data_IF_945563231818
#
_entry.id   IF_945563231818
#
_cell.length_a   1.000
_cell.length_b   1.000
_cell.length_c   1.000
_cell.angle_alpha   90.00
_cell.angle_beta   90.00
_cell.angle_gamma   90.00
#
_symmetry.space_group_name_H-M   'P 1'
#
loop_
_entity.id
_entity.type
_entity.pdbx_description
1 polymer ?
#
# COMPACT_ATOMS: atom_id res chain seq x y z
N UNK A 1 19.02 21.49 -12.38
CA UNK A 1 19.48 23.33 -12.21
C UNK A 1 18.94 24.38 -12.60
N UNK A 2 17.81 25.67 -11.68
CA UNK A 2 17.07 26.29 -12.57
C UNK A 2 16.89 27.32 -13.91
N UNK A 3 16.29 27.34 -14.60
CA UNK A 3 16.37 28.17 -16.09
C UNK A 3 16.84 29.38 -15.44
N UNK A 4 16.93 30.33 -14.37
CA UNK A 4 16.72 31.61 -13.80
C UNK A 4 18.20 31.71 -13.16
N UNK A 5 19.30 30.11 -12.89
CA UNK A 5 20.27 29.93 -12.47
C UNK A 5 20.36 29.72 -10.91
N UNK A 6 19.24 29.53 -10.39
CA UNK A 6 18.95 29.02 -8.66
C UNK A 6 19.15 27.50 -9.14
N UNK A 7 20.05 27.10 -7.77
CA UNK A 7 20.02 25.55 -7.74
C UNK A 7 20.17 25.09 -7.17
N UNK A 8 19.34 24.18 -6.32
CA UNK A 8 19.58 23.54 -4.87
C UNK A 8 20.08 21.88 -5.16
N UNK A 9 20.32 21.25 -3.96
CA UNK A 9 20.87 20.23 -3.54
C UNK A 9 20.64 19.06 -2.43
N UNK A 10 20.05 18.15 -2.92
CA UNK A 10 19.60 17.63 -1.75
C UNK A 10 20.26 16.15 -1.08
N UNK A 11 20.94 16.18 0.16
CA UNK A 11 21.72 14.65 0.06
C UNK A 11 20.63 14.24 1.13
N UNK A 12 20.09 12.58 0.76
CA UNK A 12 19.14 11.76 1.63
C UNK A 12 19.90 10.88 2.26
N UNK A 13 19.63 10.04 2.69
CA UNK A 13 19.98 9.08 3.54
C UNK A 13 18.84 7.90 3.94
N UNK A 14 19.66 6.76 3.89
CA UNK A 14 18.45 5.64 4.37
C UNK A 14 18.02 6.16 5.46
N UNK A 15 16.56 5.53 5.82
CA UNK A 15 16.09 5.55 6.99
C UNK A 15 16.24 4.18 7.73
N UNK A 16 16.38 3.61 8.84
CA UNK A 16 16.82 2.49 9.78
C UNK A 16 15.67 1.74 9.23
N UNK A 17 16.38 0.30 9.17
CA UNK A 17 15.47 -0.54 9.04
C UNK A 17 14.51 -1.38 10.10
N UNK A 18 12.84 -1.14 9.76
CA UNK A 18 12.23 -1.60 10.23
C UNK A 18 12.11 -2.37 11.16
N UNK A 19 11.94 -2.36 12.66
CA UNK A 19 11.72 -2.69 13.65
C UNK A 19 11.03 -4.76 13.44
N UNK A 20 11.20 -5.40 12.97
CA UNK A 20 10.36 -7.00 12.46
C UNK A 20 9.57 -6.73 13.88
N UNK A 21 8.12 -6.72 13.45
CA UNK A 21 7.30 -7.05 14.01
C UNK A 21 7.02 -8.65 14.49
N UNK A 22 7.17 -8.33 15.91
CA UNK A 22 7.63 -10.06 16.39
C UNK A 22 6.48 -10.34 17.62
N UNK A 23 5.43 -9.60 17.13
CA UNK A 23 4.11 -10.19 17.72
C UNK A 23 3.09 -10.94 16.58
N UNK A 24 3.26 -11.86 17.02
CA UNK A 24 2.56 -13.26 16.42
C UNK A 24 0.91 -12.29 17.13
N UNK A 25 0.50 -11.96 16.06
CA UNK A 25 -0.91 -11.78 16.77
C UNK A 25 -1.67 -13.33 17.31
N UNK A 26 -2.16 -13.54 18.89
CA UNK A 26 -2.70 -14.60 19.01
C UNK A 26 -3.52 -15.70 18.17
N UNK A 27 -3.21 -17.03 18.31
CA UNK A 27 -3.42 -17.66 17.52
C UNK A 27 -4.61 -17.74 16.81
N UNK A 28 -5.88 -16.89 17.21
CA UNK A 28 -7.23 -17.29 16.93
C UNK A 28 -7.39 -15.83 16.21
N UNK A 29 -6.86 -14.44 15.97
CA UNK A 29 -6.52 -13.11 15.94
C UNK A 29 -6.89 -12.90 14.97
N UNK A 30 -5.93 -14.42 13.71
CA UNK A 30 -6.24 -14.09 12.28
C UNK A 30 -7.03 -14.02 11.40
N UNK A 31 -7.94 -13.12 11.03
CA UNK A 31 -9.43 -13.02 10.09
C UNK A 31 -8.94 -14.24 8.76
N UNK A 32 -9.29 -15.24 9.07
CA UNK A 32 -9.41 -15.96 7.09
C UNK A 32 -9.41 -15.16 6.09
N UNK A 33 -10.71 -14.42 6.04
CA UNK A 33 -11.15 -13.32 5.37
C UNK A 33 -10.77 -12.25 5.33
N UNK A 34 -10.50 -11.33 4.23
CA UNK A 34 -10.14 -9.76 4.59
C UNK A 34 -10.33 -9.55 3.17
N UNK A 35 -10.90 -8.04 3.47
CA UNK A 35 -11.82 -7.26 2.70
C UNK A 35 -10.98 -6.25 1.39
N UNK A 36 -10.83 -6.41 0.31
CA UNK A 36 -10.30 -5.10 -0.60
C UNK A 36 -10.85 -4.13 -1.11
N UNK A 37 -11.17 -3.01 -0.23
CA UNK A 37 -11.78 -1.77 -0.90
C UNK A 37 -11.58 -1.27 -1.59
N UNK A 38 -11.90 -0.93 -2.95
CA UNK A 38 -11.86 -0.23 -4.22
C UNK A 38 -12.99 1.20 -4.31
N UNK A 39 -11.85 2.26 -4.66
CA UNK A 39 -13.16 2.89 -5.53
C UNK A 39 -12.27 4.31 -5.89
N UNK A 40 -13.10 4.79 -6.85
CA UNK A 40 -12.36 6.33 -7.79
C UNK A 40 -13.80 7.10 -8.17
N UNK A 41 -13.21 8.28 -8.71
CA UNK A 41 -14.30 9.13 -8.95
C UNK A 41 -14.91 8.93 -10.29
N UNK A 42 -14.10 8.07 -11.08
CA UNK A 42 -14.80 7.77 -11.91
C UNK A 42 -14.62 6.20 -12.40
N UNK A 43 -15.87 5.84 -13.24
CA UNK A 43 -15.17 4.02 -13.62
C UNK A 43 -14.36 3.65 -14.61
N UNK A 44 -13.44 4.56 -15.41
CA UNK A 44 -12.30 4.36 -16.30
C UNK A 44 -11.34 4.40 -14.91
N UNK A 45 -11.19 5.25 -14.18
CA UNK A 45 -10.13 5.16 -12.55
C UNK A 45 -10.33 4.13 -11.96
N UNK A 46 -11.67 3.47 -11.37
CA UNK A 46 -11.56 2.24 -11.02
C UNK A 46 -11.32 0.82 -11.76
N UNK A 47 -11.38 0.98 -13.31
CA UNK A 47 -10.59 0.11 -14.19
C UNK A 47 -9.32 -0.08 -13.66
N UNK A 48 -8.32 1.06 -14.29
CA UNK A 48 -7.19 1.39 -14.36
C UNK A 48 -6.59 0.87 -12.58
N UNK A 49 -7.11 1.39 -11.44
CA UNK A 49 -6.89 0.87 -10.11
C UNK A 49 -7.11 -0.95 -10.01
N UNK A 50 -8.58 -1.33 -10.50
CA UNK A 50 -7.85 -2.75 -10.11
C UNK A 50 -6.87 -3.48 -11.17
N UNK A 51 -6.85 -2.86 -12.61
CA UNK A 51 -5.56 -3.43 -13.19
C UNK A 51 -4.16 -3.57 -12.21
N UNK A 52 -3.88 -1.95 -11.56
CA UNK A 52 -2.97 -2.15 -10.93
C UNK A 52 -2.77 -3.17 -9.84
N UNK A 53 -4.21 -3.31 -9.11
CA UNK A 53 -4.20 -4.15 -7.92
C UNK A 53 -4.27 -5.56 -8.54
N UNK A 54 -3.98 -5.98 -9.80
CA UNK A 54 -4.17 -7.82 -10.66
C UNK A 54 -2.51 -7.74 -10.35
N UNK A 55 -2.05 -6.59 -11.24
CA UNK A 55 -0.18 -6.50 -11.01
C UNK A 55 0.29 -6.53 -9.27
N UNK A 56 -0.21 -6.28 -8.56
CA UNK A 56 0.43 -6.25 -7.52
C UNK A 56 0.15 -7.49 -6.42
N UNK A 57 -0.72 -7.77 -6.71
CA UNK A 57 -1.15 -9.02 -5.94
C UNK A 57 -0.47 -10.35 -5.65
N UNK A 58 0.29 -11.02 -6.68
CA UNK A 58 0.51 -12.00 -7.21
C UNK A 58 1.65 -12.37 -6.02
N UNK A 59 2.90 -11.16 -5.64
CA UNK A 59 3.69 -11.51 -5.02
C UNK A 59 3.28 -11.10 -3.60
N UNK A 60 2.63 -11.64 -2.96
CA UNK A 60 1.83 -11.30 -1.44
C UNK A 60 1.35 -12.84 -1.43
N UNK A 61 1.03 -13.67 -2.54
CA UNK A 61 1.38 -15.29 -1.84
C UNK A 61 2.26 -15.12 -1.49
N UNK A 62 3.41 -15.16 -1.52
CA UNK A 62 4.72 -15.37 -0.52
C UNK A 62 4.79 -15.01 0.78
N UNK A 63 3.97 -14.07 0.96
CA UNK A 63 4.04 -13.27 2.02
C UNK A 63 2.57 -12.93 2.72
N UNK A 64 1.53 -14.01 2.69
CA UNK A 64 0.03 -13.44 2.97
C UNK A 64 -0.25 -13.30 4.62
N UNK A 65 0.91 -12.87 5.57
CA UNK A 65 0.62 -12.41 6.37
C UNK A 65 0.49 -10.60 6.44
N UNK A 66 0.98 -10.42 5.01
CA UNK A 66 1.10 -8.48 4.61
C UNK A 66 -0.68 -8.12 4.29
N UNK A 67 -1.44 -9.49 3.85
CA UNK A 67 -2.21 -8.86 3.22
C UNK A 67 -3.36 -7.82 4.20
N UNK A 68 -3.33 -8.57 5.52
CA UNK A 68 -4.27 -7.86 6.79
C UNK A 68 -3.48 -6.13 6.21
N UNK A 69 -2.21 -6.31 6.17
CA UNK A 69 -1.94 -4.90 6.03
C UNK A 69 -2.21 -3.89 5.36
N UNK A 70 -2.42 -4.43 3.59
CA UNK A 70 -2.48 -4.24 2.31
C UNK A 70 -4.64 -4.05 2.19
N UNK A 71 -5.00 -4.45 2.74
CA UNK A 71 -6.42 -3.95 2.76
C UNK A 71 -6.44 -2.98 3.55
N UNK A 72 -5.99 -3.45 5.13
CA UNK A 72 -6.29 -1.91 5.91
C UNK A 72 -5.89 -0.96 5.54
N UNK A 73 -4.57 -1.01 4.75
CA UNK A 73 -4.05 0.13 3.60
C UNK A 73 -4.86 0.88 2.95
N UNK A 74 -5.98 0.19 1.96
CA UNK A 74 -6.88 0.00 0.90
C UNK A 74 -8.37 0.81 2.02
N UNK A 75 -8.09 0.23 2.51
CA UNK A 75 -9.75 0.97 3.59
C UNK A 75 -9.14 2.09 4.34
N UNK A 76 -8.26 2.40 4.73
CA UNK A 76 -7.51 3.45 5.93
C UNK A 76 -7.30 4.64 5.52
N UNK A 77 -6.65 4.20 4.23
CA UNK A 77 -5.27 5.64 4.10
C UNK A 77 -5.89 6.02 2.90
N UNK A 78 -7.17 5.59 2.08
CA UNK A 78 -7.73 5.90 1.27
C UNK A 78 -8.90 6.46 0.88
N UNK A 79 -9.36 7.69 0.59
CA UNK A 79 -10.57 8.56 0.53
C UNK A 79 -11.56 7.34 -0.26
N UNK A 80 -12.73 7.29 0.47
CA UNK A 80 -13.68 6.39 -0.41
C UNK A 80 -14.70 7.10 -1.25
N UNK A 81 -14.64 6.70 -2.51
CA UNK A 81 -15.17 8.09 -3.33
C UNK A 81 -16.85 7.17 -3.51
N UNK A 82 -17.73 7.93 -3.47
CA UNK A 82 -19.13 7.37 -4.13
C UNK A 82 -19.38 7.47 -5.75
#
# INVERSE_FOLDING_TARGET
>A
FGFGGTNAHVVAEAVPAPARRTGTAPAGARRPVHVLTLSADTAYGLRELCAQWVEFLPPLQDRPEELADVCATARLARPHRA
#
